data_IF_215472314628
#
_entry.id   IF_215472314628
#
_cell.length_a   1.000
_cell.length_b   1.000
_cell.length_c   1.000
_cell.angle_alpha   90.00
_cell.angle_beta   90.00
_cell.angle_gamma   90.00
#
_symmetry.space_group_name_H-M   'P 1'
#
loop_
_entity.id
_entity.type
_entity.pdbx_description
1 polymer ?
#
# COMPACT_ATOMS: atom_id res chain seq x y z
N UNK A 1 -33.44 18.87 -6.63
CA UNK A 1 -32.24 17.70 -5.97
C UNK A 1 -32.22 16.28 -5.94
N UNK A 2 -32.73 15.09 -6.94
CA UNK A 2 -32.92 13.87 -7.23
C UNK A 2 -32.35 12.95 -8.31
N UNK A 3 -32.12 13.03 -8.80
CA UNK A 3 -31.12 12.27 -9.76
C UNK A 3 -30.52 11.36 -9.81
N UNK A 4 -29.55 12.05 -8.64
CA UNK A 4 -28.39 10.78 -8.76
C UNK A 4 -28.54 9.53 -7.82
N UNK A 5 -30.02 9.43 -7.11
CA UNK A 5 -30.14 8.19 -7.01
C UNK A 5 -31.16 6.90 -7.90
N UNK A 6 -31.44 8.04 -8.90
CA UNK A 6 -32.24 7.36 -9.73
C UNK A 6 -30.93 6.57 -11.52
N UNK A 7 -30.01 6.84 -11.36
CA UNK A 7 -28.94 6.76 -12.27
C UNK A 7 -27.77 5.60 -11.67
N UNK A 8 -27.90 5.53 -10.21
CA UNK A 8 -27.09 4.53 -9.19
C UNK A 8 -28.56 3.28 -9.44
N UNK A 9 -30.16 3.43 -9.40
CA UNK A 9 -30.73 1.96 -8.83
C UNK A 9 -30.65 1.64 -10.78
N UNK A 10 -30.78 2.27 -11.63
CA UNK A 10 -31.30 1.77 -13.07
C UNK A 10 -29.42 1.95 -14.29
N UNK A 11 -28.81 1.77 -13.71
CA UNK A 11 -27.59 1.45 -14.62
C UNK A 11 -25.86 1.45 -14.66
N UNK A 12 -25.42 2.20 -13.56
CA UNK A 12 -24.04 2.72 -13.28
C UNK A 12 -23.66 2.15 -12.19
N UNK A 13 -24.60 1.76 -11.21
CA UNK A 13 -23.50 0.63 -9.94
C UNK A 13 -24.05 -0.48 -10.07
N UNK A 14 -25.40 -1.13 -9.45
CA UNK A 14 -25.87 -2.07 -9.95
C UNK A 14 -25.06 -2.95 -11.14
N UNK A 15 -24.96 -2.44 -12.11
CA UNK A 15 -24.38 -3.15 -13.33
C UNK A 15 -23.06 -3.48 -12.87
N UNK A 16 -22.55 -2.79 -12.07
CA UNK A 16 -20.48 -2.73 -11.66
C UNK A 16 -20.87 -4.31 -10.90
N UNK A 17 -21.40 -3.75 -9.90
CA UNK A 17 -21.36 -4.72 -8.99
C UNK A 17 -22.25 -6.11 -9.39
N UNK A 18 -22.54 -6.56 -10.06
CA UNK A 18 -23.30 -7.98 -11.28
C UNK A 18 -22.03 -8.01 -12.08
N UNK A 19 -21.27 -6.83 -12.95
CA UNK A 19 -20.18 -7.81 -13.33
C UNK A 19 -18.90 -7.83 -12.25
N UNK A 20 -18.76 -7.18 -11.43
CA UNK A 20 -17.59 -7.34 -10.52
C UNK A 20 -17.62 -9.22 -9.91
N UNK A 21 -19.29 -9.42 -9.24
CA UNK A 21 -19.91 -10.69 -8.81
C UNK A 21 -19.25 -11.42 -10.18
N UNK A 22 -19.32 -11.26 -11.07
CA UNK A 22 -19.38 -12.56 -12.31
C UNK A 22 -17.89 -11.97 -12.68
N UNK A 23 -16.96 -11.38 -12.54
CA UNK A 23 -16.04 -11.27 -12.76
C UNK A 23 -15.37 -12.09 -11.61
N UNK A 24 -15.44 -11.83 -10.40
CA UNK A 24 -14.85 -12.46 -9.08
C UNK A 24 -15.51 -13.98 -9.25
N UNK A 25 -16.47 -14.53 -9.82
CA UNK A 25 -16.89 -15.58 -9.91
C UNK A 25 -16.14 -16.39 -11.26
N UNK A 26 -15.83 -15.69 -12.34
CA UNK A 26 -14.67 -16.83 -13.69
C UNK A 26 -13.54 -16.05 -12.98
N UNK A 27 -13.04 -15.45 -12.17
CA UNK A 27 -11.71 -15.71 -11.89
C UNK A 27 -11.71 -16.95 -10.81
N UNK A 28 -12.23 -17.24 -9.93
CA UNK A 28 -12.50 -18.05 -8.82
C UNK A 28 -12.57 -19.37 -9.31
N UNK A 29 -13.31 -19.69 -11.03
CA UNK A 29 -12.77 -20.89 -11.68
C UNK A 29 -11.77 -21.09 -12.08
N UNK A 30 -10.94 -20.04 -12.70
CA UNK A 30 -9.50 -19.92 -13.78
C UNK A 30 -8.72 -20.50 -12.49
N UNK A 31 -8.75 -19.97 -10.91
CA UNK A 31 -8.07 -20.73 -9.92
C UNK A 31 -7.96 -21.89 -9.67
N UNK A 32 -9.54 -22.17 -9.58
CA UNK A 32 -9.81 -23.63 -9.35
C UNK A 32 -9.14 -24.06 -10.60
N UNK A 33 -9.27 -24.06 -12.12
CA UNK A 33 -8.55 -24.33 -13.28
C UNK A 33 -7.38 -24.88 -13.15
N UNK A 34 -6.03 -23.90 -12.55
CA UNK A 34 -4.98 -23.79 -12.51
C UNK A 34 -4.20 -24.70 -10.99
N UNK A 35 -5.78 -25.10 -10.21
CA UNK A 35 -4.85 -25.89 -9.11
C UNK A 35 -4.94 -24.99 -7.71
N UNK A 36 -5.16 -23.74 -8.24
CA UNK A 36 -4.34 -23.13 -7.30
C UNK A 36 -5.55 -22.33 -6.05
N UNK A 37 -5.62 -23.15 -5.38
CA UNK A 37 -6.72 -22.93 -4.07
C UNK A 37 -6.61 -21.65 -4.05
N UNK A 38 -7.86 -20.64 -3.74
CA UNK A 38 -7.64 -19.20 -3.51
C UNK A 38 -7.11 -19.43 -2.24
N UNK A 39 -7.87 -19.63 -1.27
CA UNK A 39 -6.94 -19.71 0.33
C UNK A 39 -5.56 -19.88 0.39
N UNK A 40 -5.53 -20.28 -0.45
CA UNK A 40 -3.52 -20.55 -0.28
C UNK A 40 -2.72 -19.27 -0.46
N UNK A 41 -2.84 -18.78 -2.03
CA UNK A 41 -2.62 -17.20 -2.51
C UNK A 41 -2.51 -16.16 -1.18
N UNK A 42 -4.09 -15.89 -0.45
CA UNK A 42 -3.90 -15.40 0.73
C UNK A 42 -3.06 -15.77 2.18
N UNK A 43 -2.81 -16.94 2.50
CA UNK A 43 -2.04 -17.44 3.56
C UNK A 43 -0.44 -17.13 2.68
N UNK A 44 -0.33 -17.11 1.80
CA UNK A 44 0.86 -16.95 1.62
C UNK A 44 1.66 -15.60 1.40
N UNK A 45 0.60 -14.65 1.33
CA UNK A 45 0.75 -13.48 1.25
C UNK A 45 0.74 -12.47 2.65
N UNK A 46 -0.20 -13.53 3.64
CA UNK A 46 -0.20 -13.30 4.93
C UNK A 46 1.00 -13.50 5.72
N UNK A 47 2.03 -14.67 5.51
CA UNK A 47 2.83 -15.49 5.71
C UNK A 47 4.02 -14.66 5.22
N UNK A 48 3.77 -13.89 3.95
CA UNK A 48 5.08 -13.00 3.24
C UNK A 48 4.82 -11.44 4.10
N UNK A 49 3.98 -11.22 4.43
CA UNK A 49 3.73 -9.86 5.10
C UNK A 49 3.80 -9.94 6.66
N UNK A 50 3.71 -11.03 7.41
CA UNK A 50 4.39 -11.25 8.43
C UNK A 50 5.99 -11.60 8.72
N UNK A 51 6.32 -12.09 7.47
CA UNK A 51 7.42 -12.07 7.88
C UNK A 51 8.70 -10.86 7.27
N UNK A 52 8.12 -10.16 6.64
CA UNK A 52 8.66 -9.21 6.05
C UNK A 52 8.24 -7.81 7.02
N UNK A 53 7.27 -8.13 8.06
CA UNK A 53 7.36 -6.85 9.03
C UNK A 53 8.13 -7.45 10.41
N UNK A 54 8.79 -8.86 10.46
CA UNK A 54 9.46 -9.08 11.32
C UNK A 54 11.20 -8.87 10.90
N UNK A 55 11.04 -9.14 9.73
CA UNK A 55 12.21 -8.49 8.90
C UNK A 55 12.68 -7.39 8.96
N UNK A 56 11.50 -6.99 8.71
CA UNK A 56 11.77 -5.09 7.83
C UNK A 56 11.95 -4.24 9.36
N UNK A 57 11.52 -4.59 10.73
CA UNK A 57 11.72 -3.83 11.58
C UNK A 57 13.33 -4.34 12.20
N UNK A 58 14.20 -4.74 11.63
CA UNK A 58 15.63 -4.87 11.95
C UNK A 58 16.41 -4.04 10.56
N UNK A 59 15.53 -3.92 9.17
CA UNK A 59 16.29 -3.60 8.04
C UNK A 59 15.87 -1.70 8.36
N UNK A 60 14.77 -1.81 8.82
CA UNK A 60 14.83 -0.29 9.18
C UNK A 60 15.46 0.32 10.68
N UNK A 61 15.72 -0.31 11.38
CA UNK A 61 16.73 0.01 12.40
C UNK A 61 17.91 0.16 11.79
N UNK A 62 18.93 -0.04 10.57
CA UNK A 62 19.80 -0.02 9.70
C UNK A 62 19.65 1.30 9.28
N UNK A 63 19.00 1.62 8.23
CA UNK A 63 18.32 2.35 7.91
C UNK A 63 18.41 3.57 8.52
N UNK A 64 17.63 3.95 9.28
CA UNK A 64 17.43 4.97 10.72
C UNK A 64 18.87 5.21 11.02
N UNK A 65 19.84 4.29 11.21
CA UNK A 65 21.11 4.57 11.74
C UNK A 65 21.81 5.28 10.91
N UNK A 66 21.74 5.06 9.53
CA UNK A 66 22.50 5.68 8.39
C UNK A 66 21.70 7.19 8.21
N UNK A 67 20.47 7.13 8.39
CA UNK A 67 20.24 8.42 8.48
C UNK A 67 20.13 9.37 9.72
N UNK A 68 20.39 9.17 10.55
CA UNK A 68 21.26 9.70 11.64
C UNK A 68 22.35 9.99 11.73
N UNK A 69 23.03 8.83 11.21
CA UNK A 69 24.81 9.26 10.71
C UNK A 69 24.90 10.65 10.13
N UNK A 70 23.90 10.48 8.69
CA UNK A 70 23.83 11.50 7.68
C UNK A 70 23.36 12.52 8.65
N UNK A 71 22.32 12.48 9.24
CA UNK A 71 22.04 13.98 9.71
C UNK A 71 22.92 14.43 10.74
N UNK A 72 23.70 13.80 11.75
CA UNK A 72 24.84 14.67 12.48
C UNK A 72 25.49 15.24 11.76
N UNK A 73 25.66 15.57 10.17
CA UNK A 73 26.73 15.97 9.31
C UNK A 73 26.24 17.40 9.15
N UNK A 74 24.62 16.78 8.33
CA UNK A 74 24.18 18.44 7.97
C UNK A 74 23.36 19.05 8.33
N UNK A 75 22.77 18.54 9.74
CA UNK A 75 22.19 19.52 10.51
C UNK A 75 23.06 20.44 11.12
N UNK A 76 23.92 20.47 11.69
CA UNK A 76 24.73 21.57 11.82
C UNK A 76 25.47 22.04 11.01
N UNK A 77 25.96 21.94 9.89
CA UNK A 77 25.67 22.46 8.40
C UNK A 77 24.84 23.11 7.96
N UNK A 78 23.68 22.87 7.51
CA UNK A 78 22.45 23.59 8.05
C UNK A 78 22.11 25.06 8.78
N UNK A 79 22.42 24.45 10.21
CA UNK A 79 22.10 25.47 10.95
C UNK A 79 23.02 26.85 11.60
N UNK A 80 24.37 26.37 10.73
CA UNK A 80 25.78 27.58 10.52
C UNK A 80 25.09 27.82 9.32
N UNK A 81 24.30 27.63 8.21
CA UNK A 81 24.38 28.25 6.58
C UNK A 81 23.27 29.26 7.07
N UNK A 82 22.15 28.60 8.10
CA UNK A 82 20.97 29.31 8.17
C UNK A 82 21.18 30.48 8.99
N UNK A 83 21.76 30.54 10.20
CA UNK A 83 22.35 31.40 10.94
C UNK A 83 23.04 32.75 10.24
N UNK A 84 23.93 32.43 8.95
CA UNK A 84 24.31 33.10 8.50
C UNK A 84 23.54 33.66 7.78
N UNK A 85 22.50 33.36 7.01
CA UNK A 85 21.73 34.17 5.93
C UNK A 85 20.83 34.96 6.73
N UNK A 86 20.06 34.44 8.27
CA UNK A 86 19.26 35.51 8.69
C UNK A 86 20.20 36.83 8.86
N UNK A 87 21.12 36.92 9.10
CA UNK A 87 22.20 38.40 9.30
C UNK A 87 21.71 39.34 8.21
N UNK A 88 21.19 38.94 7.28
CA UNK A 88 20.86 39.92 5.89
C UNK A 88 19.66 40.59 6.16
#
# INVERSE_FOLDING_TARGET
MSNAIQNFLGGSLLSVLIRLLLLSLLAGAILTWLDISPGQLLSKVEHMLVSLWGMGFGALREILHYIVAGAIIVVPVWFVLRLLNLRK
#
